data_IF_207498126473
#
_entry.id   IF_207498126473
#
_cell.length_a   1.000
_cell.length_b   1.000
_cell.length_c   1.000
_cell.angle_alpha   90.00
_cell.angle_beta   90.00
_cell.angle_gamma   90.00
#
_symmetry.space_group_name_H-M   'P 1'
#
loop_
_entity.id
_entity.type
_entity.pdbx_description
1 polymer ?
#
# COMPACT_ATOMS: atom_id res chain seq x y z
N UNK A 1 16.93 -2.36 52.89
CA UNK A 1 15.08 -2.97 53.23
C UNK A 1 14.72 -2.79 51.76
N UNK A 2 14.38 -3.47 50.34
CA UNK A 2 13.93 -2.49 49.29
C UNK A 2 12.69 -3.36 49.73
N UNK A 3 11.06 -2.06 48.94
CA UNK A 3 9.95 -2.57 49.44
C UNK A 3 9.50 -3.42 48.33
N UNK A 4 9.01 -4.44 48.96
CA UNK A 4 8.30 -5.62 48.25
C UNK A 4 7.85 -5.27 47.06
N UNK A 5 7.23 -3.95 46.37
CA UNK A 5 6.13 -3.56 45.38
C UNK A 5 6.97 -3.04 44.50
N UNK A 6 8.52 -2.77 44.85
CA UNK A 6 9.50 -2.55 43.82
C UNK A 6 9.78 -3.62 42.97
N UNK A 7 10.02 -4.38 43.38
CA UNK A 7 10.58 -5.83 43.07
C UNK A 7 9.15 -6.60 42.25
N UNK A 8 7.88 -5.98 42.70
CA UNK A 8 6.71 -6.68 41.89
C UNK A 8 6.91 -5.90 40.65
N UNK A 9 6.98 -4.49 40.23
CA UNK A 9 7.24 -3.81 39.39
C UNK A 9 7.90 -4.16 38.19
N UNK A 10 9.13 -4.49 38.96
CA UNK A 10 9.96 -5.02 38.12
C UNK A 10 10.01 -6.32 36.98
N UNK A 11 9.84 -7.47 38.14
CA UNK A 11 9.15 -9.04 37.45
C UNK A 11 8.86 -8.70 36.85
N UNK A 12 6.89 -8.17 36.90
CA UNK A 12 6.15 -8.20 35.97
C UNK A 12 6.50 -7.33 34.53
N UNK A 13 7.22 -6.23 34.47
CA UNK A 13 7.92 -5.23 33.73
C UNK A 13 8.64 -6.55 32.62
N UNK A 14 9.64 -7.35 33.64
CA UNK A 14 10.83 -8.15 32.73
C UNK A 14 10.11 -9.52 32.20
N UNK A 15 8.88 -9.66 32.70
CA UNK A 15 8.00 -10.88 32.02
C UNK A 15 7.31 -10.29 31.00
N UNK A 16 6.80 -8.93 30.77
CA UNK A 16 6.04 -8.28 29.66
C UNK A 16 7.22 -7.97 28.77
N UNK A 17 8.61 -7.72 28.70
CA UNK A 17 9.79 -7.50 28.47
C UNK A 17 10.48 -8.45 27.29
N UNK A 18 10.14 -9.90 27.65
CA UNK A 18 10.38 -11.14 27.02
C UNK A 18 9.34 -11.61 26.15
N UNK A 19 8.45 -11.39 26.57
CA UNK A 19 7.13 -11.38 25.35
C UNK A 19 7.41 -10.49 23.72
N UNK A 20 7.93 -9.86 23.43
CA UNK A 20 7.58 -9.52 22.27
C UNK A 20 7.66 -10.22 20.95
N UNK A 21 6.12 -10.16 20.59
CA UNK A 21 6.40 -11.43 20.12
C UNK A 21 6.54 -11.22 18.25
N UNK A 22 7.92 -11.90 18.74
CA UNK A 22 8.87 -12.24 17.36
C UNK A 22 7.98 -12.65 15.88
N UNK A 23 6.67 -12.92 16.64
CA UNK A 23 6.13 -13.83 15.55
C UNK A 23 5.13 -12.46 14.53
N UNK A 24 4.98 -11.30 15.29
CA UNK A 24 4.40 -10.58 14.21
C UNK A 24 5.37 -9.93 13.36
N UNK A 25 6.70 -9.59 13.74
CA UNK A 25 7.78 -9.16 12.66
C UNK A 25 8.04 -9.39 11.47
N UNK A 26 7.99 -11.06 11.67
CA UNK A 26 8.39 -12.26 10.28
C UNK A 26 7.00 -11.98 9.83
N UNK A 27 5.71 -12.09 10.14
CA UNK A 27 4.65 -11.73 9.48
C UNK A 27 4.55 -10.45 8.80
N UNK A 28 4.70 -9.52 9.83
CA UNK A 28 5.02 -7.97 8.76
C UNK A 28 6.42 -7.88 7.87
N UNK A 29 7.21 -8.37 7.83
CA UNK A 29 8.13 -8.55 7.19
C UNK A 29 7.95 -9.24 5.95
N UNK A 30 7.13 -10.49 5.54
CA UNK A 30 6.51 -11.32 4.74
C UNK A 30 6.00 -10.30 4.05
N UNK A 31 4.54 -9.75 4.76
CA UNK A 31 3.74 -9.14 3.92
C UNK A 31 4.50 -8.30 3.18
N UNK A 32 5.40 -7.52 3.49
CA UNK A 32 6.03 -6.17 3.03
C UNK A 32 6.84 -6.81 1.83
N UNK A 33 7.62 -8.00 1.93
CA UNK A 33 8.11 -8.55 0.56
C UNK A 33 6.90 -8.81 -0.55
N UNK A 34 6.11 -9.44 -0.12
CA UNK A 34 4.74 -9.65 -0.77
C UNK A 34 4.33 -8.77 -1.61
N UNK A 35 3.82 -7.45 -0.99
CA UNK A 35 3.61 -6.93 -1.58
C UNK A 35 4.44 -5.93 -2.63
N UNK A 36 5.60 -5.84 -2.37
CA UNK A 36 6.95 -4.93 -3.03
C UNK A 36 6.65 -5.89 -4.19
N UNK A 37 6.87 -7.60 -4.39
CA UNK A 37 7.05 -8.35 -5.54
C UNK A 37 5.72 -8.21 -6.29
N UNK A 38 4.47 -7.92 -5.39
CA UNK A 38 3.31 -7.73 -6.58
C UNK A 38 3.08 -6.73 -7.09
N UNK A 39 3.98 -5.72 -6.73
CA UNK A 39 3.92 -4.48 -7.17
C UNK A 39 4.60 -4.21 -8.49
N UNK A 40 5.78 -4.82 -8.01
CA UNK A 40 6.72 -4.96 -9.40
C UNK A 40 6.38 -5.54 -10.59
N UNK A 41 5.82 -6.82 -10.33
CA UNK A 41 4.70 -7.25 -11.47
C UNK A 41 3.91 -6.84 -11.86
N UNK A 42 3.23 -6.00 -11.17
CA UNK A 42 2.19 -5.18 -12.00
C UNK A 42 2.49 -3.84 -12.49
N UNK A 43 3.74 -3.07 -12.07
CA UNK A 43 4.59 -2.15 -12.85
C UNK A 43 4.78 -2.59 -14.09
N UNK A 44 5.77 -3.92 -14.12
CA UNK A 44 6.24 -4.68 -15.59
C UNK A 44 5.24 -4.38 -16.79
N UNK A 45 3.77 -5.15 -16.33
CA UNK A 45 2.62 -5.55 -16.97
C UNK A 45 2.38 -4.36 -17.60
N UNK A 46 1.75 -2.96 -16.64
CA UNK A 46 1.55 -2.05 -17.58
C UNK A 46 2.61 -1.26 -18.45
N UNK A 47 4.00 -1.16 -18.08
CA UNK A 47 5.14 -0.45 -18.80
C UNK A 47 4.67 -1.51 -20.41
N UNK A 48 4.61 -2.71 -20.08
CA UNK A 48 4.78 -3.64 -21.29
C UNK A 48 3.06 -3.95 -22.25
N UNK A 49 2.16 -3.10 -21.31
CA UNK A 49 1.15 -3.53 -22.14
C UNK A 49 -0.13 -2.32 -22.05
N UNK A 50 0.62 -1.12 -22.37
CA UNK A 50 -0.34 0.08 -21.55
C UNK A 50 -2.08 0.13 -22.40
N UNK A 51 -1.72 -0.46 -23.51
CA UNK A 51 -3.36 -0.21 -24.25
C UNK A 51 -4.39 -1.04 -24.02
N UNK A 52 -4.56 -1.92 -23.36
CA UNK A 52 -5.32 -2.64 -23.05
C UNK A 52 -5.50 -2.84 -21.39
N UNK A 53 -5.27 -2.42 -20.23
CA UNK A 53 -5.46 -2.37 -18.97
C UNK A 53 -6.61 -2.36 -18.18
N UNK A 54 -7.26 -3.71 -17.31
CA UNK A 54 -8.10 -3.45 -16.71
C UNK A 54 -8.08 -2.61 -15.34
N UNK A 55 -9.43 -1.73 -15.29
CA UNK A 55 -9.55 -0.92 -13.94
C UNK A 55 -8.62 -1.80 -12.75
N UNK A 56 -9.40 -2.66 -12.74
CA UNK A 56 -8.90 -3.73 -11.52
C UNK A 56 -7.55 -3.73 -10.65
N UNK A 57 -6.45 -3.49 -11.89
CA UNK A 57 -4.88 -3.72 -12.37
C UNK A 57 -4.50 -2.57 -11.68
N UNK A 58 -5.32 -1.32 -12.48
CA UNK A 58 -4.88 0.38 -11.85
C UNK A 58 -5.65 0.52 -10.30
N UNK A 59 -6.36 -0.31 -9.86
CA UNK A 59 -6.95 0.05 -8.51
C UNK A 59 -6.11 -0.31 -7.67
N UNK A 60 -5.58 -1.57 -7.36
CA UNK A 60 -4.80 -2.84 -6.75
C UNK A 60 -3.56 -1.77 -6.57
N UNK A 61 -2.62 -1.51 -7.83
CA UNK A 61 -1.42 -0.88 -7.66
C UNK A 61 -1.19 0.45 -7.22
N UNK A 62 -2.56 1.44 -7.43
CA UNK A 62 -3.15 2.37 -6.28
C UNK A 62 -2.60 2.11 -4.83
N UNK A 63 -3.86 1.84 -4.63
CA UNK A 63 -3.67 1.31 -3.33
C UNK A 63 -2.79 0.43 -2.74
N UNK A 64 -1.82 -0.07 -3.33
CA UNK A 64 -0.36 -0.63 -3.04
C UNK A 64 0.43 0.65 -2.55
N UNK A 65 0.28 1.70 -3.68
CA UNK A 65 0.61 3.01 -3.34
C UNK A 65 0.08 4.22 -1.86
N UNK A 66 -0.55 3.59 -1.95
CA UNK A 66 -1.32 4.04 -0.71
C UNK A 66 -2.47 5.40 -1.08
N UNK A 67 -2.86 5.46 -2.04
CA UNK A 67 -4.01 5.56 -2.86
C UNK A 67 -5.27 5.01 -2.35
N UNK A 68 -6.29 5.97 -1.76
CA UNK A 68 -7.93 5.07 -1.59
C UNK A 68 -8.41 5.48 -2.78
N UNK A 69 -9.80 4.71 -3.02
CA UNK A 69 -10.75 5.87 -3.79
C UNK A 69 -11.75 5.67 -3.28
N UNK A 70 -11.72 7.60 -3.31
CA UNK A 70 -12.63 8.25 -2.90
C UNK A 70 -13.78 8.74 -3.00
N UNK A 71 -14.26 8.75 -4.65
CA UNK A 71 -15.36 8.80 -4.88
C UNK A 71 -15.47 8.28 -6.49
N UNK A 72 -16.33 8.37 -6.74
CA UNK A 72 -16.49 7.61 -8.12
C UNK A 72 -17.83 8.46 -8.87
N UNK A 73 -18.23 9.16 -9.68
CA UNK A 73 -19.18 9.80 -10.35
C UNK A 73 -18.99 9.27 -11.79
N UNK A 74 -20.06 9.12 -12.76
CA UNK A 74 -19.87 8.22 -13.64
C UNK A 74 -18.60 7.48 -13.97
N UNK A 75 -18.15 7.61 -15.12
CA UNK A 75 -16.82 6.64 -15.27
C UNK A 75 -15.67 7.48 -14.77
N UNK A 76 -15.37 8.31 -14.27
CA UNK A 76 -14.51 9.45 -13.49
C UNK A 76 -14.65 8.37 -11.93
N UNK A 77 -13.16 7.97 -11.88
CA UNK A 77 -12.71 7.18 -10.53
C UNK A 77 -11.74 8.44 -10.00
N UNK A 78 -12.37 8.70 -8.81
CA UNK A 78 -11.34 10.02 -7.61
C UNK A 78 -10.69 9.29 -6.80
N UNK A 79 -8.94 9.00 -6.76
CA UNK A 79 -8.17 8.57 -5.91
C UNK A 79 -7.61 9.59 -5.26
N UNK A 80 -7.48 9.13 -3.50
CA UNK A 80 -6.44 10.23 -3.00
C UNK A 80 -5.90 9.76 -2.03
N UNK A 81 -4.91 10.65 -1.70
CA UNK A 81 -3.31 9.91 -1.14
C UNK A 81 -2.99 11.40 -0.58
N UNK A 82 -3.27 11.42 0.36
CA UNK A 82 -2.78 12.96 0.94
C UNK A 82 -3.20 14.37 0.30
N UNK A 83 -2.57 14.92 0.28
CA UNK A 83 -3.31 16.36 -0.91
C UNK A 83 -2.75 16.01 -2.72
N UNK A 84 -2.60 15.00 -2.95
CA UNK A 84 -2.66 14.10 -3.90
C UNK A 84 -3.92 13.74 -4.67
N UNK A 85 -4.90 14.13 -5.77
CA UNK A 85 -5.76 13.80 -5.97
C UNK A 85 -5.32 13.13 -7.33
N UNK A 86 -5.93 12.28 -7.84
CA UNK A 86 -6.08 11.74 -9.31
C UNK A 86 -6.97 11.23 -9.37
N UNK A 87 -7.77 11.32 -11.36
CA UNK A 87 -8.62 11.11 -11.34
C UNK A 87 -8.72 10.30 -12.57
N UNK A 88 -9.65 9.07 -12.54
CA UNK A 88 -8.83 8.20 -13.37
C UNK A 88 -10.62 8.10 -14.61
N UNK A 89 -10.90 7.94 -16.14
CA UNK A 89 -11.80 8.11 -16.47
C UNK A 89 -11.99 5.96 -16.88
N UNK A 90 -12.96 5.49 -16.61
CA UNK A 90 -13.11 3.97 -16.29
C UNK A 90 -14.17 3.95 -17.34
N UNK A 91 -14.11 2.99 -18.89
CA UNK A 91 -15.13 2.38 -19.61
C UNK A 91 -15.35 1.32 -20.15
N UNK A 92 -16.09 0.47 -19.47
CA UNK A 92 -15.98 -0.88 -20.09
C UNK A 92 -14.73 -2.02 -19.01
N UNK A 93 -15.00 -1.12 -17.58
CA UNK A 93 -13.68 -1.78 -17.38
C UNK A 93 -12.24 -1.47 -17.40
N UNK A 94 -11.90 -0.47 -18.37
CA UNK A 94 -10.57 -0.67 -19.40
C UNK A 94 -10.47 0.96 -18.69
N UNK A 95 -8.95 0.82 -18.96
CA UNK A 95 -8.36 2.44 -18.24
C UNK A 95 -7.48 2.52 -19.81
N UNK A 96 -7.76 4.10 -20.76
CA UNK A 96 -6.94 4.63 -21.25
C UNK A 96 -5.20 4.35 -20.90
N UNK A 97 -4.48 4.69 -22.23
CA UNK A 97 -3.27 4.40 -21.83
C UNK A 97 -2.32 5.60 -21.77
N UNK A 98 -3.37 6.83 -21.66
CA UNK A 98 -3.01 8.18 -21.30
C UNK A 98 -3.16 8.27 -19.29
N UNK A 99 -4.08 8.08 -19.22
CA UNK A 99 -3.90 7.28 -17.58
C UNK A 99 -3.16 6.93 -16.78
N UNK A 100 -2.30 5.50 -17.50
CA UNK A 100 -1.54 4.89 -17.55
C UNK A 100 -0.25 5.31 -16.98
N UNK A 101 0.10 5.74 -18.28
CA UNK A 101 1.59 6.50 -18.25
C UNK A 101 1.47 7.74 -17.16
N UNK A 102 0.32 8.50 -16.66
CA UNK A 102 0.17 9.49 -15.67
C UNK A 102 -0.12 8.97 -14.37
N UNK A 103 -0.18 7.61 -14.75
CA UNK A 103 -0.06 6.97 -12.93
C UNK A 103 1.50 6.48 -12.78
N UNK A 104 2.01 5.65 -13.65
CA UNK A 104 3.49 5.58 -13.46
C UNK A 104 4.31 6.59 -13.27
N UNK A 105 3.81 7.94 -13.84
CA UNK A 105 4.81 8.67 -13.82
C UNK A 105 4.67 9.17 -12.15
N UNK A 106 3.79 9.68 -11.76
CA UNK A 106 3.88 9.99 -10.65
C UNK A 106 4.23 8.77 -9.52
N UNK A 107 4.04 7.70 -9.48
CA UNK A 107 4.84 6.70 -8.60
C UNK A 107 6.31 6.56 -9.18
N UNK A 108 6.38 7.12 -10.30
CA UNK A 108 8.48 7.14 -10.41
C UNK A 108 8.90 8.65 -10.08
N UNK A 109 8.03 9.08 -10.20
CA UNK A 109 8.02 10.74 -9.61
C UNK A 109 8.46 11.42 -8.18
N UNK A 110 7.92 10.45 -7.38
CA UNK A 110 7.17 10.39 -5.64
C UNK A 110 8.73 9.47 -5.10
N UNK A 111 9.77 8.63 -6.60
CA UNK A 111 10.74 8.43 -5.76
C UNK A 111 12.27 9.04 -6.03
N UNK A 112 11.96 10.52 -6.37
CA UNK A 112 12.78 11.67 -6.62
C UNK A 112 12.92 12.49 -5.53
#
# INVERSE_FOLDING_TARGET
MIPITSVFYSVVLVQNLVHQPFSTEVSQSILYIFNIVKKDKLIELLKNSPNNVKFSDIRKLLELEGFALDRITGSHHIFKKDETILVIPVHNNRVKSVYIKRVLELIEGEQS
#
